data_IF_172784640263
#
_entry.id   IF_172784640263
#
_cell.length_a   1.000
_cell.length_b   1.000
_cell.length_c   1.000
_cell.angle_alpha   90.00
_cell.angle_beta   90.00
_cell.angle_gamma   90.00
#
_symmetry.space_group_name_H-M   'P 1'
#
loop_
_entity.id
_entity.type
_entity.pdbx_description
1 polymer ?
#
# COMPACT_ATOMS: atom_id res chain seq x y z
N UNK A 1 -1.51 -2.03 7.53
CA UNK A 1 -0.03 -2.75 6.94
C UNK A 1 1.00 -2.99 8.22
N UNK A 2 1.08 -3.92 7.62
CA UNK A 2 2.56 -4.51 9.01
C UNK A 2 3.68 -4.14 8.35
N UNK A 3 4.61 -3.74 9.54
CA UNK A 3 5.94 -3.78 8.90
C UNK A 3 7.01 -4.31 10.26
N UNK A 4 8.03 -4.62 10.02
CA UNK A 4 9.13 -5.06 11.50
C UNK A 4 10.20 -4.07 11.66
N UNK A 5 10.25 -3.74 12.95
CA UNK A 5 11.36 -2.85 13.25
C UNK A 5 12.56 -3.22 13.59
N UNK A 6 13.66 -2.60 13.17
CA UNK A 6 14.85 -3.11 13.37
C UNK A 6 15.99 -3.92 14.55
N UNK A 7 14.60 -3.60 16.07
CA UNK A 7 14.63 -4.67 17.00
C UNK A 7 14.06 -6.09 16.62
N UNK A 8 13.13 -6.14 15.25
CA UNK A 8 12.26 -7.43 15.34
C UNK A 8 10.87 -7.25 15.45
N UNK A 9 10.48 -5.81 16.67
CA UNK A 9 9.08 -5.83 16.87
C UNK A 9 8.12 -5.53 15.50
N UNK A 10 6.77 -6.28 15.65
CA UNK A 10 6.22 -5.79 14.86
C UNK A 10 5.23 -4.45 14.73
N UNK A 11 5.37 -3.64 13.92
CA UNK A 11 4.12 -2.08 13.54
C UNK A 11 3.33 -2.44 12.85
N UNK A 12 2.05 -1.94 13.55
CA UNK A 12 0.68 -1.90 12.48
C UNK A 12 0.55 -0.96 12.45
N UNK A 13 -0.09 -0.19 10.91
CA UNK A 13 -0.35 1.02 10.98
C UNK A 13 -1.38 1.04 9.93
N UNK A 14 -2.51 1.70 10.01
CA UNK A 14 -3.71 1.77 9.31
C UNK A 14 -3.38 2.53 7.65
N UNK A 15 -3.15 1.99 6.18
CA UNK A 15 -3.03 2.61 5.08
C UNK A 15 -4.47 3.24 4.08
N UNK A 16 -4.02 4.02 3.75
CA UNK A 16 -4.88 4.14 2.72
C UNK A 16 -3.76 4.35 1.28
N UNK A 17 -4.78 3.31 0.35
CA UNK A 17 -3.76 3.76 -1.24
C UNK A 17 -5.04 2.75 -1.81
N UNK A 18 -4.41 2.63 -3.18
CA UNK A 18 -5.26 1.81 -4.67
C UNK A 18 -4.53 1.13 -4.58
N UNK A 19 -4.97 -0.13 -6.14
CA UNK A 19 -4.29 -0.58 -6.90
C UNK A 19 -4.47 -0.04 -8.18
N UNK A 20 -3.31 -0.47 -8.76
CA UNK A 20 -2.40 -0.08 -10.36
C UNK A 20 -1.65 -0.75 -10.66
N UNK A 21 -1.89 -1.30 -11.59
CA UNK A 21 -0.44 -2.12 -12.60
C UNK A 21 0.04 -3.18 -11.63
N UNK A 22 -1.25 -3.49 -11.17
CA UNK A 22 -0.47 -4.85 -10.11
C UNK A 22 0.00 -4.59 -9.00
N UNK A 23 0.18 -3.72 -8.45
CA UNK A 23 0.20 -2.79 -7.07
C UNK A 23 -0.12 -2.37 -6.74
N UNK A 24 -0.02 -1.82 -5.24
CA UNK A 24 -0.28 -1.63 -4.28
C UNK A 24 0.36 0.51 -3.86
N UNK A 25 -0.03 1.13 -4.46
CA UNK A 25 0.40 2.75 -4.24
C UNK A 25 -0.34 3.56 -3.03
N UNK A 26 0.67 4.06 -2.20
CA UNK A 26 -0.27 4.72 -1.32
C UNK A 26 1.06 6.15 -1.04
N UNK A 27 0.61 7.12 -0.10
CA UNK A 27 1.46 7.96 -0.07
C UNK A 27 1.96 8.10 1.56
N UNK A 28 2.55 9.14 1.84
CA UNK A 28 2.90 9.43 3.61
C UNK A 28 4.65 10.34 3.62
N UNK A 29 4.27 11.20 4.97
CA UNK A 29 5.67 11.29 5.22
C UNK A 29 6.97 10.08 5.28
N UNK A 30 7.62 9.98 5.05
CA UNK A 30 9.04 9.29 4.76
C UNK A 30 9.58 9.33 6.34
N UNK A 31 9.31 10.26 7.14
CA UNK A 31 9.73 10.06 8.39
C UNK A 31 9.00 9.41 9.52
N UNK A 32 7.94 8.45 9.39
CA UNK A 32 7.51 7.95 9.85
C UNK A 32 7.70 6.54 10.22
N UNK A 33 7.13 6.10 10.93
CA UNK A 33 7.64 4.46 11.93
C UNK A 33 7.74 3.43 10.61
N UNK A 34 7.00 3.59 9.74
CA UNK A 34 6.81 2.35 8.93
C UNK A 34 7.51 3.01 7.92
N UNK A 35 7.81 3.75 7.22
CA UNK A 35 8.64 4.36 6.44
C UNK A 35 10.09 4.19 6.50
N UNK A 36 10.84 4.49 8.05
CA UNK A 36 11.55 3.66 8.40
C UNK A 36 12.52 2.16 8.06
N UNK A 37 10.97 1.77 9.02
CA UNK A 37 11.07 0.06 8.74
C UNK A 37 11.09 -0.44 7.25
N UNK A 38 10.61 0.24 6.41
CA UNK A 38 10.59 -0.56 5.20
C UNK A 38 12.21 -0.07 4.88
N UNK A 39 12.60 1.06 4.52
CA UNK A 39 13.43 1.12 4.70
C UNK A 39 15.07 0.69 4.94
N UNK A 40 15.11 -0.26 6.04
CA UNK A 40 15.60 -0.91 6.43
C UNK A 40 15.61 -2.80 6.26
N UNK A 41 14.06 -3.12 6.01
CA UNK A 41 13.38 -4.03 5.55
C UNK A 41 12.24 -3.83 4.66
N UNK A 42 11.79 -3.80 3.44
CA UNK A 42 10.93 -3.84 2.50
C UNK A 42 9.84 -4.96 3.13
N UNK A 43 10.37 -5.99 3.47
CA UNK A 43 8.55 -7.15 3.31
C UNK A 43 7.60 -6.43 4.33
N UNK A 44 6.69 -6.78 3.58
CA UNK A 44 5.36 -5.82 4.29
C UNK A 44 4.10 -6.78 4.20
N UNK A 45 3.54 -6.84 4.82
CA UNK A 45 1.98 -7.94 5.01
C UNK A 45 0.34 -6.12 4.72
N UNK A 46 0.04 -6.56 3.91
CA UNK A 46 -1.55 -5.28 3.96
C UNK A 46 -2.65 -6.53 3.85
N UNK A 47 -3.25 -6.23 4.71
CA UNK A 47 -5.02 -6.85 5.14
C UNK A 47 -6.35 -6.19 5.12
N UNK A 48 -7.64 -6.41 4.60
CA UNK A 48 -8.76 -5.81 4.93
C UNK A 48 -9.17 -5.95 6.53
N UNK A 49 -9.59 -4.88 6.80
CA UNK A 49 -9.98 -4.68 8.33
C UNK A 49 -10.94 -5.93 8.92
N UNK A 50 -11.88 -6.25 7.88
CA UNK A 50 -12.69 -7.35 8.23
C UNK A 50 -12.04 -8.93 8.40
N UNK A 51 -12.51 -9.38 9.77
CA UNK A 51 -11.64 -10.29 10.03
C UNK A 51 -12.59 -11.58 9.62
N UNK A 52 -13.47 -11.51 8.77
CA UNK A 52 -14.38 -12.67 8.62
C UNK A 52 -14.66 -13.12 6.88
N UNK A 53 -14.55 -12.04 6.50
CA UNK A 53 -13.72 -11.82 5.03
C UNK A 53 -12.86 -11.44 5.14
N UNK A 54 -11.41 -11.83 4.82
CA UNK A 54 -10.17 -11.52 4.67
C UNK A 54 -9.16 -11.46 3.40
N UNK A 55 -8.90 -10.51 2.98
CA UNK A 55 -7.68 -10.72 1.92
C UNK A 55 -6.28 -9.69 3.12
N UNK A 56 -5.36 -10.83 2.22
CA UNK A 56 -4.16 -10.67 3.12
C UNK A 56 -2.55 -10.85 2.09
N UNK A 57 -2.30 -9.68 1.92
CA UNK A 57 -1.44 -9.72 0.90
C UNK A 57 -0.04 -9.70 1.39
N UNK A 58 1.09 -10.10 1.44
CA UNK A 58 2.40 -10.08 1.70
C UNK A 58 3.52 -9.64 0.36
N UNK A 59 4.37 -8.87 0.31
CA UNK A 59 5.15 -8.21 -0.63
C UNK A 59 6.57 -7.32 0.08
N UNK A 60 6.49 -6.55 -1.25
CA UNK A 60 7.72 -5.34 -0.35
C UNK A 60 7.80 -4.53 -0.60
N UNK A 61 7.41 -3.12 0.01
CA UNK A 61 7.33 -2.12 -0.17
C UNK A 61 8.57 -1.16 -0.24
N UNK A 62 8.34 -0.11 -1.21
CA UNK A 62 9.41 0.60 -1.40
C UNK A 62 9.07 2.04 -1.94
N UNK A 63 10.03 2.99 -1.68
CA UNK A 63 9.82 4.70 -2.11
C UNK A 63 9.27 4.53 -3.76
N UNK A 64 8.50 5.31 -4.45
CA UNK A 64 8.12 5.31 -5.95
C UNK A 64 9.08 6.18 -6.23
N UNK A 65 9.51 6.30 -7.63
CA UNK A 65 10.13 7.71 -8.80
C UNK A 65 8.70 8.33 -9.11
N UNK A 66 8.88 9.84 -9.55
CA UNK A 66 7.89 10.00 -9.88
C UNK A 66 7.14 8.96 -10.86
N UNK A 67 5.79 9.43 -10.81
CA UNK A 67 5.00 8.43 -12.11
C UNK A 67 4.50 8.49 -13.03
N UNK A 68 4.86 9.71 -13.12
CA UNK A 68 4.05 10.88 -14.57
C UNK A 68 3.19 10.82 -14.54
N UNK A 69 2.63 11.89 -15.94
CA UNK A 69 1.52 12.54 -15.95
C UNK A 69 0.40 11.37 -15.99
N UNK A 70 0.32 10.10 -16.99
CA UNK A 70 -0.27 8.95 -17.30
C UNK A 70 -0.72 8.20 -15.82
N UNK A 71 0.01 7.63 -15.45
CA UNK A 71 0.03 7.01 -14.08
C UNK A 71 -0.66 8.06 -12.47
N UNK A 72 -0.19 8.97 -12.64
CA UNK A 72 -0.47 10.02 -11.84
C UNK A 72 -1.71 10.17 -11.88
N UNK A 73 -2.18 10.83 -13.00
CA UNK A 73 -3.70 11.23 -13.49
C UNK A 73 -4.72 10.15 -12.96
N UNK A 74 -4.06 8.50 -13.25
CA UNK A 74 -4.67 7.38 -12.86
C UNK A 74 -5.10 7.31 -11.14
N UNK A 75 -3.87 7.37 -10.53
CA UNK A 75 -3.54 7.45 -8.94
C UNK A 75 -4.36 8.45 -8.31
N UNK A 76 -4.76 9.59 -9.18
CA UNK A 76 -5.20 10.98 -8.77
C UNK A 76 -7.04 10.91 -8.50
N UNK A 77 -7.60 10.32 -9.53
CA UNK A 77 -8.64 9.47 -9.89
C UNK A 77 -9.25 8.86 -8.40
N UNK A 78 -8.24 7.33 -8.65
CA UNK A 78 -8.52 6.21 -8.12
C UNK A 78 -8.71 6.68 -6.35
N UNK A 79 -7.61 7.83 -5.93
CA UNK A 79 -7.36 7.72 -4.54
C UNK A 79 -8.47 8.96 -4.01
N UNK A 80 -9.02 9.67 -4.77
CA UNK A 80 -10.12 10.57 -5.01
C UNK A 80 -11.34 9.85 -4.88
N UNK A 81 -12.01 9.05 -6.26
CA UNK A 81 -12.88 8.16 -5.81
C UNK A 81 -13.30 7.15 -4.68
N UNK A 82 -12.18 6.76 -3.69
CA UNK A 82 -12.16 5.88 -2.94
C UNK A 82 -12.14 7.10 -1.56
N UNK A 83 -11.74 8.11 -1.26
CA UNK A 83 -11.21 9.03 -0.17
C UNK A 83 -11.70 10.60 -0.35
N UNK A 84 -12.10 10.63 -1.28
CA UNK A 84 -12.31 12.33 -0.96
C UNK A 84 -13.57 12.72 -0.23
N UNK A 85 -14.42 12.10 -0.16
CA UNK A 85 -15.44 12.35 1.31
C UNK A 85 -14.75 12.07 2.61
N UNK A 86 -13.51 11.67 2.54
CA UNK A 86 -12.59 11.87 3.60
C UNK A 86 -12.19 12.66 3.78
N UNK A 87 -11.94 14.12 2.35
CA UNK A 87 -11.08 14.75 2.52
C UNK A 87 -9.64 15.09 1.53
N UNK A 88 -9.23 13.45 1.02
CA UNK A 88 -8.36 13.19 0.42
C UNK A 88 -8.07 13.57 -1.23
N UNK A 89 -8.05 14.09 -1.64
CA UNK A 89 -8.24 14.39 -3.21
C UNK A 89 -6.85 14.59 -4.18
N UNK A 90 -6.04 14.14 -4.20
CA UNK A 90 -4.58 14.54 -4.69
C UNK A 90 -4.73 14.76 -6.40
N UNK A 91 -3.75 16.27 -6.38
CA UNK A 91 -3.83 16.26 -8.04
C UNK A 91 -3.22 15.45 -8.60
N UNK A 92 -3.43 15.37 -10.11
CA UNK A 92 -2.65 14.43 -10.99
C UNK A 92 -0.81 14.83 -11.20
N UNK A 93 -0.96 15.94 -10.58
CA UNK A 93 0.77 16.32 -10.58
C UNK A 93 1.47 15.85 -8.58
N UNK A 94 0.81 15.22 -8.14
CA UNK A 94 0.98 15.61 -6.38
C UNK A 94 2.33 14.65 -6.15
N UNK A 95 2.57 13.92 -7.21
CA UNK A 95 3.82 12.86 -7.14
C UNK A 95 4.82 13.27 -7.92
N UNK A 96 5.04 14.75 -8.67
CA UNK A 96 6.36 14.75 -9.79
C UNK A 96 7.24 15.74 -8.48
N UNK A 97 7.64 15.11 -7.47
CA UNK A 97 8.72 15.93 -6.87
C UNK A 97 10.13 15.39 -7.27
N UNK A 98 10.88 15.37 -6.52
CA UNK A 98 12.29 14.49 -6.33
C UNK A 98 12.08 13.53 -5.34
N UNK A 99 11.26 13.57 -4.59
CA UNK A 99 10.31 12.79 -3.47
C UNK A 99 9.93 11.73 -3.46
N UNK A 100 9.01 11.86 -5.07
CA UNK A 100 7.71 11.83 -5.68
C UNK A 100 6.45 12.00 -4.58
N UNK A 101 6.79 13.11 -3.96
CA UNK A 101 5.34 13.59 -2.84
C UNK A 101 5.67 12.35 -1.79
N UNK A 102 6.53 11.79 -1.54
CA UNK A 102 6.32 10.54 -0.63
C UNK A 102 5.92 9.11 -1.10
N UNK A 103 5.31 9.45 -2.53
CA UNK A 103 4.59 8.04 -3.31
C UNK A 103 5.37 6.83 -3.10
N UNK A 104 5.02 5.79 -2.67
CA UNK A 104 5.33 4.33 -2.11
C UNK A 104 4.76 3.26 -3.38
N UNK A 105 5.42 2.35 -3.28
CA UNK A 105 4.48 1.25 -3.80
C UNK A 105 4.74 0.02 -3.29
N UNK A 106 3.77 -0.88 -3.19
CA UNK A 106 4.16 -2.09 -2.29
C UNK A 106 3.90 -3.45 -3.69
N UNK A 107 4.99 -4.28 -4.04
CA UNK A 107 4.88 -5.03 -5.06
C UNK A 107 4.55 -6.40 -4.40
N UNK A 108 3.14 -7.18 -4.43
CA UNK A 108 2.45 -8.55 -3.73
C UNK A 108 3.58 -9.68 -4.68
N UNK A 109 3.65 -10.60 -3.26
CA UNK A 109 4.48 -11.83 -3.54
C UNK A 109 3.78 -13.07 -3.42
N UNK A 110 2.80 -13.09 -2.59
CA UNK A 110 1.87 -13.70 -2.10
C UNK A 110 0.47 -13.14 -1.60
N UNK A 111 -0.82 -13.80 -1.77
CA UNK A 111 -2.08 -13.81 -0.97
C UNK A 111 -2.63 -14.82 -0.52
N UNK A 112 -3.79 -14.30 0.57
CA UNK A 112 -4.21 -15.59 1.02
C UNK A 112 -5.82 -14.48 1.14
N UNK A 113 -7.27 -15.44 0.58
CA UNK A 113 -8.18 -14.59 0.66
C UNK A 113 -9.44 -15.70 1.02
N UNK A 114 -10.39 -15.54 1.55
CA UNK A 114 -11.63 -15.81 2.13
C UNK A 114 -12.47 -15.13 2.12
N UNK A 115 -14.39 -16.11 1.73
CA UNK A 115 -15.08 -15.19 2.59
C UNK A 115 -15.82 -16.08 3.53
N UNK A 116 -15.26 -17.29 3.41
CA UNK A 116 -16.25 -18.20 4.12
C UNK A 116 -15.28 -19.41 4.95
N UNK A 117 -14.35 -18.78 5.61
CA UNK A 117 -13.49 -19.54 6.58
C UNK A 117 -13.81 -20.86 7.00
N UNK A 118 -13.46 -22.29 6.81
CA UNK A 118 -12.07 -22.16 5.75
C UNK A 118 -12.83 -22.79 5.07
N UNK A 119 -13.89 -23.19 4.57
CA UNK A 119 -14.26 -23.30 2.71
C UNK A 119 -13.57 -23.09 1.77
N UNK A 120 -13.22 -21.76 1.71
CA UNK A 120 -13.12 -21.17 0.43
C UNK A 120 -11.40 -20.57 0.40
N UNK A 121 -11.19 -21.08 1.47
CA UNK A 121 -9.67 -20.48 1.16
C UNK A 121 -8.66 -21.00 0.31
N UNK A 122 -8.20 -19.52 -0.48
CA UNK A 122 -7.45 -19.55 -1.80
C UNK A 122 -5.79 -18.56 -1.87
N UNK A 123 -5.48 -19.18 -2.23
CA UNK A 123 -3.89 -18.69 -2.49
C UNK A 123 -3.11 -18.42 -3.76
N UNK A 124 -3.04 -17.36 -3.67
CA UNK A 124 -2.13 -16.48 -5.21
C UNK A 124 -0.58 -16.23 -4.64
N UNK A 125 -0.26 -16.69 -6.01
CA UNK A 125 1.26 -16.36 -6.34
C UNK A 125 1.45 -15.02 -7.59
N UNK A 126 2.15 -14.52 -7.22
CA UNK A 126 2.18 -13.27 -8.25
C UNK A 126 4.01 -13.35 -8.63
#
# INVERSE_FOLDING_TARGET
>A
MATTRPDGRPHVVPRWGVWADGRFWYDGARDTIHARNLGSNPACVLHLEDGRQAVIVEGHSEPATPPGPELGGRLSIAMTEKYGTLGYSPEPDAWEGPDAGGLTMMTPTKAMAWFEFPTDVTRFRF
#
